data_IF_875877936209
#
_entry.id   IF_875877936209
#
_cell.length_a   1.000
_cell.length_b   1.000
_cell.length_c   1.000
_cell.angle_alpha   90.00
_cell.angle_beta   90.00
_cell.angle_gamma   90.00
#
_symmetry.space_group_name_H-M   'P 1'
#
loop_
_entity.id
_entity.type
_entity.pdbx_description
1 polymer ?
#
# COMPACT_ATOMS: atom_id res chain seq x y z
N UNK A 1 -13.92 31.77 -14.14
CA UNK A 1 -15.06 30.94 -13.96
C UNK A 1 -15.17 29.50 -13.29
N UNK A 2 -13.47 29.03 -12.85
CA UNK A 2 -12.79 27.44 -12.85
C UNK A 2 -12.70 27.05 -11.50
N UNK A 3 -13.33 28.54 -10.42
CA UNK A 3 -12.91 28.39 -9.15
C UNK A 3 -14.24 28.14 -8.24
N UNK A 4 -15.39 28.11 -8.83
CA UNK A 4 -16.91 28.37 -8.23
C UNK A 4 -17.79 26.16 -8.07
N UNK A 5 -17.08 25.70 -8.87
CA UNK A 5 -17.71 24.17 -8.27
C UNK A 5 -16.64 23.28 -7.58
N UNK A 6 -16.35 23.94 -6.38
CA UNK A 6 -15.98 23.10 -5.26
C UNK A 6 -17.27 22.61 -4.64
N UNK A 7 -17.23 20.89 -5.69
CA UNK A 7 -18.19 20.17 -4.66
C UNK A 7 -17.79 19.93 -3.36
N UNK A 8 -19.01 20.38 -2.22
CA UNK A 8 -18.72 20.38 -1.37
C UNK A 8 -18.30 19.00 -0.57
N UNK A 9 -18.29 17.71 -1.53
CA UNK A 9 -18.32 16.27 -1.36
C UNK A 9 -16.84 16.22 -1.82
N UNK A 10 -15.75 17.29 -2.73
CA UNK A 10 -14.63 16.84 -2.83
C UNK A 10 -13.96 17.85 -1.46
N UNK A 11 -14.48 18.59 -1.54
CA UNK A 11 -13.43 19.40 -0.14
C UNK A 11 -13.85 18.39 1.26
N UNK A 12 -14.79 17.88 1.37
CA UNK A 12 -15.44 16.53 2.44
C UNK A 12 -14.23 15.43 3.15
N UNK A 13 -14.25 15.13 1.27
CA UNK A 13 -13.20 14.07 1.10
C UNK A 13 -11.42 14.19 0.98
N UNK A 14 -11.10 15.33 0.90
CA UNK A 14 -10.04 16.40 1.23
C UNK A 14 -9.39 16.54 2.61
N UNK A 15 -10.68 16.82 3.59
CA UNK A 15 -10.47 16.71 4.56
C UNK A 15 -9.94 15.55 5.32
N UNK A 16 -10.93 14.64 4.99
CA UNK A 16 -10.52 13.35 5.70
C UNK A 16 -8.77 12.63 5.12
N UNK A 17 -8.97 12.47 3.53
CA UNK A 17 -7.36 11.86 3.11
C UNK A 17 -6.65 12.78 3.75
N UNK A 18 -6.39 14.03 4.24
CA UNK A 18 -5.88 15.12 5.00
C UNK A 18 -5.43 14.07 6.23
N UNK A 19 -6.03 14.44 7.12
CA UNK A 19 -6.48 13.63 8.79
C UNK A 19 -5.98 12.34 8.73
N UNK A 20 -6.08 11.45 7.58
CA UNK A 20 -5.58 10.19 7.75
C UNK A 20 -3.92 9.78 7.59
N UNK A 21 -3.67 10.81 6.28
CA UNK A 21 -2.13 11.23 6.19
C UNK A 21 -1.14 12.04 7.47
N UNK A 22 -1.91 12.83 8.12
CA UNK A 22 -2.01 13.09 9.45
C UNK A 22 -1.09 12.20 10.10
N UNK A 23 -2.25 11.73 10.57
CA UNK A 23 -2.54 10.04 11.79
C UNK A 23 -1.49 9.41 11.06
N UNK A 24 -1.53 8.60 10.18
CA UNK A 24 -0.60 8.03 9.40
C UNK A 24 0.87 8.46 9.69
N UNK A 25 1.43 9.44 9.14
CA UNK A 25 2.50 10.30 9.24
C UNK A 25 3.12 10.24 10.60
N UNK A 26 1.54 10.96 11.61
CA UNK A 26 2.49 10.73 13.40
C UNK A 26 2.95 9.28 13.63
N UNK A 27 1.52 8.05 13.41
CA UNK A 27 2.10 6.61 13.68
C UNK A 27 3.16 6.13 13.23
N UNK A 28 3.95 6.42 11.97
CA UNK A 28 4.73 5.84 11.28
C UNK A 28 5.93 6.68 11.40
N UNK A 29 5.78 7.70 12.71
CA UNK A 29 7.34 8.12 13.25
C UNK A 29 7.44 7.10 14.64
N UNK A 30 6.50 7.16 15.12
CA UNK A 30 6.51 6.16 16.17
C UNK A 30 6.66 4.91 15.91
N UNK A 31 6.32 3.94 14.81
CA UNK A 31 6.20 2.96 14.53
C UNK A 31 7.50 2.65 13.87
N UNK A 32 8.25 3.53 13.01
CA UNK A 32 9.33 2.89 12.74
C UNK A 32 10.84 2.19 13.60
N UNK A 33 11.28 1.42 12.79
CA UNK A 33 12.20 0.48 12.84
C UNK A 33 13.25 1.40 13.92
N UNK A 34 13.27 0.55 15.40
CA UNK A 34 12.71 0.13 16.06
C UNK A 34 11.05 0.63 16.57
N UNK A 35 9.96 -0.15 16.01
CA UNK A 35 8.82 0.02 16.84
C UNK A 35 8.65 0.34 18.56
N UNK A 36 7.96 1.22 18.80
CA UNK A 36 7.70 1.93 20.05
C UNK A 36 6.32 1.46 20.35
N UNK A 37 5.52 1.56 19.24
CA UNK A 37 3.87 1.40 19.11
C UNK A 37 3.78 0.51 18.22
N UNK A 38 2.64 -0.34 18.96
CA UNK A 38 1.74 -1.41 17.07
C UNK A 38 0.26 -0.74 17.29
N UNK A 39 0.39 -0.99 15.69
CA UNK A 39 -1.46 -0.03 15.30
C UNK A 39 -2.31 -0.98 15.99
N UNK A 40 -2.21 -2.06 16.20
CA UNK A 40 -3.20 -3.55 16.55
C UNK A 40 -4.45 -3.32 15.11
N UNK A 41 -5.19 -4.20 16.03
CA UNK A 41 -6.98 -4.47 15.03
C UNK A 41 -7.58 -3.26 15.20
N UNK A 42 -7.91 -2.67 15.92
CA UNK A 42 -8.76 -1.39 15.71
C UNK A 42 -7.87 -0.52 15.32
N UNK A 43 -6.56 -0.18 15.23
CA UNK A 43 -5.80 0.75 14.20
C UNK A 43 -5.71 0.29 12.72
N UNK A 44 -6.08 -1.79 12.48
CA UNK A 44 -6.06 -1.67 10.94
C UNK A 44 -7.40 -1.56 10.43
N UNK A 45 -8.53 -1.51 11.29
CA UNK A 45 -9.93 -1.65 10.95
C UNK A 45 -9.92 -0.38 10.76
N UNK A 46 -9.59 0.61 11.37
CA UNK A 46 -10.23 1.83 11.39
C UNK A 46 -9.64 2.69 9.65
N UNK A 47 -7.84 2.42 9.52
CA UNK A 47 -7.54 2.80 8.13
C UNK A 47 -8.46 2.12 7.08
N UNK A 48 -8.32 0.80 7.73
CA UNK A 48 -9.51 0.24 6.13
C UNK A 48 -10.26 0.45 6.07
N UNK A 49 -11.48 0.57 6.64
CA UNK A 49 -12.77 1.47 7.39
C UNK A 49 -12.89 2.62 6.34
N UNK A 50 -12.16 3.72 6.70
CA UNK A 50 -11.54 4.97 5.99
C UNK A 50 -11.00 5.04 4.16
N UNK A 51 -10.40 3.74 4.24
CA UNK A 51 -9.73 4.04 2.57
C UNK A 51 -10.55 3.07 2.19
N UNK A 52 -11.87 2.51 2.45
CA UNK A 52 -12.95 1.93 2.19
C UNK A 52 -13.83 2.90 1.65
N UNK A 53 -14.34 4.01 2.96
CA UNK A 53 -15.27 4.84 2.48
C UNK A 53 -14.76 6.16 1.73
N UNK A 54 -13.16 6.11 1.47
CA UNK A 54 -12.53 7.76 0.52
C UNK A 54 -12.86 6.53 -0.77
N UNK A 55 -12.56 5.30 -1.45
CA UNK A 55 -12.62 4.89 -2.05
C UNK A 55 -14.05 4.81 -3.05
N UNK A 56 -14.97 4.43 -2.04
CA UNK A 56 -16.25 4.43 -2.84
C UNK A 56 -16.95 5.96 -3.17
N UNK A 57 -16.76 7.16 -1.69
CA UNK A 57 -17.02 8.62 -2.33
C UNK A 57 -16.31 9.21 -3.45
N UNK A 58 -15.02 8.55 -3.70
CA UNK A 58 -14.25 9.08 -4.88
C UNK A 58 -14.89 8.35 -6.08
N UNK A 59 -15.35 7.11 -6.22
CA UNK A 59 -15.80 6.65 -7.37
C UNK A 59 -17.65 6.92 -7.80
N UNK A 60 -17.69 7.06 -6.69
CA UNK A 60 -19.80 8.41 -6.92
C UNK A 60 -20.05 8.96 -7.73
N UNK A 61 -18.62 9.41 -8.94
CA UNK A 61 -19.19 10.83 -9.57
C UNK A 61 -20.01 10.48 -10.87
N UNK A 62 -21.29 10.59 -11.06
CA UNK A 62 -22.07 10.06 -11.78
C UNK A 62 -22.32 9.84 -13.14
N UNK A 63 -20.78 10.57 -13.74
CA UNK A 63 -20.43 10.86 -15.26
C UNK A 63 -19.07 10.22 -15.58
N UNK A 64 -18.56 9.62 -14.56
CA UNK A 64 -17.62 8.19 -14.70
C UNK A 64 -17.91 6.60 -14.09
N UNK A 65 -17.75 6.19 -15.22
CA UNK A 65 -17.60 4.14 -15.04
C UNK A 65 -17.44 4.04 -12.97
N UNK A 66 -17.78 3.25 -12.52
CA UNK A 66 -17.18 3.40 -11.32
C UNK A 66 -15.80 2.60 -11.61
N UNK A 67 -14.39 3.51 -11.25
CA UNK A 67 -13.88 3.28 -10.85
C UNK A 67 -12.74 2.47 -10.03
N UNK A 68 -13.51 2.23 -9.69
CA UNK A 68 -13.02 0.76 -8.04
C UNK A 68 -11.70 0.03 -8.45
N UNK A 69 -11.54 -0.21 -9.66
CA UNK A 69 -10.12 -1.14 -10.21
C UNK A 69 -9.04 0.19 -9.52
N UNK A 70 -9.01 1.36 -9.07
CA UNK A 70 -8.07 2.04 -8.94
C UNK A 70 -7.88 1.70 -7.54
N UNK A 71 -8.14 1.78 -6.44
CA UNK A 71 -7.93 1.59 -5.06
C UNK A 71 -7.74 0.01 -4.91
N UNK A 72 -8.04 -0.69 -5.49
CA UNK A 72 -7.48 -2.12 -5.50
C UNK A 72 -6.60 -2.69 -5.87
N UNK A 73 -5.82 -1.71 -7.18
CA UNK A 73 -4.86 -1.38 -7.82
C UNK A 73 -3.63 -0.85 -6.87
N UNK A 74 -4.35 0.00 -6.20
CA UNK A 74 -2.95 1.06 -5.54
C UNK A 74 -2.86 -0.14 -4.13
N UNK A 75 -3.62 -1.27 -3.77
CA UNK A 75 -4.21 -1.91 -2.09
C UNK A 75 -3.39 -3.21 -3.00
N UNK A 76 -2.96 -3.39 -4.06
CA UNK A 76 -3.26 -4.80 -4.60
C UNK A 76 -1.88 -5.50 -3.76
N UNK A 77 -0.41 -4.50 -3.28
CA UNK A 77 -0.22 -5.94 -2.40
C UNK A 77 -0.75 -6.28 -1.62
N UNK A 78 -1.18 -5.56 -0.35
CA UNK A 78 -1.56 -6.07 0.82
C UNK A 78 -2.69 -6.99 0.36
N UNK A 79 -3.64 -6.44 -0.83
CA UNK A 79 -4.64 -8.08 -0.67
C UNK A 79 -4.07 -8.39 -1.48
N UNK A 80 -3.18 -8.99 -2.30
CA UNK A 80 -2.51 -10.42 -2.59
C UNK A 80 -1.37 -10.79 -1.30
N UNK A 81 -1.02 -10.30 -0.61
CA UNK A 81 -0.56 -11.37 0.21
C UNK A 81 -1.61 -11.55 1.41
N UNK A 82 -2.85 -11.01 1.73
CA UNK A 82 -3.86 -11.56 2.48
C UNK A 82 -4.61 -12.67 1.44
N UNK A 83 -4.79 -12.58 0.04
CA UNK A 83 -5.47 -13.93 -0.62
C UNK A 83 -4.66 -15.07 -0.88
N UNK A 84 -3.37 -14.74 -0.48
CA UNK A 84 -2.38 -16.19 -0.63
C UNK A 84 -2.23 -16.72 0.51
N UNK A 85 -2.35 -15.97 1.73
CA UNK A 85 -2.47 -16.58 2.65
C UNK A 85 -3.69 -17.22 3.35
N UNK A 86 -4.57 -16.73 2.56
CA UNK A 86 -5.73 -17.56 2.80
C UNK A 86 -5.83 -18.76 2.33
N UNK A 87 -5.77 -19.36 0.95
CA UNK A 87 -5.67 -20.10 -0.47
C UNK A 87 -4.64 -20.92 0.40
N UNK A 88 -3.16 -20.76 0.46
CA UNK A 88 -2.32 -21.26 0.72
C UNK A 88 -3.07 -22.42 2.66
N UNK A 89 -3.92 -21.73 3.78
CA UNK A 89 -4.06 -22.04 4.62
C UNK A 89 -5.30 -23.28 3.93
N UNK A 90 -6.16 -22.79 3.46
CA UNK A 90 -7.27 -24.21 2.76
C UNK A 90 -6.51 -24.75 2.29
N UNK A 91 -5.86 -25.27 1.17
CA UNK A 91 -5.02 -26.04 0.38
C UNK A 91 -4.50 -27.07 1.39
N UNK A 92 -3.79 -26.59 2.61
CA UNK A 92 -3.12 -26.92 3.47
C UNK A 92 -4.02 -27.83 4.74
N UNK A 93 -5.49 -27.62 4.42
CA UNK A 93 -6.18 -28.22 5.59
C UNK A 93 -6.62 -27.32 6.73
N UNK A 94 -5.86 -26.13 6.50
CA UNK A 94 -5.90 -25.26 8.15
C UNK A 94 -7.03 -24.32 7.72
N UNK A 95 -7.57 -23.88 8.66
CA UNK A 95 -8.96 -22.96 9.03
C UNK A 95 -8.20 -21.69 8.79
N UNK A 96 -8.89 -20.91 7.95
CA UNK A 96 -8.32 -19.38 7.32
C UNK A 96 -8.15 -18.63 8.32
N UNK A 97 -8.75 -18.70 9.41
CA UNK A 97 -8.38 -17.47 10.39
C UNK A 97 -7.25 -18.03 11.58
N UNK A 98 -6.86 -19.14 11.34
CA UNK A 98 -5.46 -19.91 12.19
C UNK A 98 -4.14 -18.59 11.93
N UNK A 99 -3.78 -18.40 13.04
CA UNK A 99 -2.61 -17.21 12.51
C UNK A 99 -1.28 -18.26 12.16
N UNK A 100 -0.58 -17.52 11.43
CA UNK A 100 0.38 -18.25 10.84
C UNK A 100 1.63 -17.03 10.34
N UNK A 101 2.82 -17.66 10.11
CA UNK A 101 4.13 -17.19 9.70
C UNK A 101 3.91 -16.94 8.15
N UNK A 102 3.04 -17.03 7.26
CA UNK A 102 2.95 -16.94 5.86
C UNK A 102 3.52 -16.04 4.69
N UNK A 103 2.62 -14.63 5.73
CA UNK A 103 2.51 -13.57 5.07
C UNK A 103 3.73 -12.95 4.53
N UNK A 104 4.03 -12.49 3.58
CA UNK A 104 5.39 -12.16 2.47
C UNK A 104 6.01 -11.29 3.08
N UNK A 105 5.98 -10.46 4.78
CA UNK A 105 7.23 -10.40 5.26
C UNK A 105 7.78 -11.21 5.87
N UNK A 106 7.25 -12.12 6.48
CA UNK A 106 8.00 -13.21 7.41
C UNK A 106 8.43 -13.86 5.90
N UNK A 107 8.14 -14.16 5.21
CA UNK A 107 8.87 -14.38 3.78
C UNK A 107 10.55 -14.39 3.47
N UNK A 108 10.05 -13.24 3.52
CA UNK A 108 11.01 -11.83 2.98
C UNK A 108 12.75 -11.94 4.05
N UNK A 109 12.41 -12.18 5.50
CA UNK A 109 12.76 -12.05 6.47
C UNK A 109 13.55 -13.72 6.76
N UNK A 110 12.61 -14.55 6.06
CA UNK A 110 13.45 -15.94 6.33
C UNK A 110 14.07 -16.56 5.26
N UNK A 111 14.41 -15.66 3.93
CA UNK A 111 14.96 -15.54 3.08
C UNK A 111 16.40 -14.72 3.36
N UNK A 112 16.50 -14.13 4.15
CA UNK A 112 17.85 -13.44 4.92
C UNK A 112 18.24 -12.08 4.71
N UNK A 113 16.51 -11.55 4.62
CA UNK A 113 16.33 -9.99 4.68
C UNK A 113 16.01 -9.60 5.70
N UNK A 114 16.58 -8.17 6.22
CA UNK A 114 16.65 -7.46 7.80
C UNK A 114 15.16 -6.87 7.77
N UNK A 115 14.54 -6.53 9.29
CA UNK A 115 13.14 -6.00 8.83
C UNK A 115 13.23 -4.71 8.04
N UNK A 116 14.25 -3.57 8.14
CA UNK A 116 14.61 -2.38 7.91
C UNK A 116 14.29 -2.64 6.00
N UNK A 117 15.17 -3.97 5.22
CA UNK A 117 15.06 -4.71 3.63
C UNK A 117 13.82 -4.49 3.37
N UNK A 118 13.13 -5.32 4.45
CA UNK A 118 11.65 -6.09 3.96
C UNK A 118 10.69 -5.45 3.87
N UNK A 119 10.35 -4.24 4.44
CA UNK A 119 9.74 -3.41 4.57
C UNK A 119 10.08 -2.18 3.50
N UNK A 120 11.40 -1.78 3.15
CA UNK A 120 11.73 -1.41 1.94
C UNK A 120 11.54 -1.49 0.26
N UNK A 121 11.59 -3.09 0.43
CA UNK A 121 10.97 -3.72 -0.63
C UNK A 121 9.42 -3.43 -1.00
N UNK A 122 8.32 -4.07 0.38
CA UNK A 122 7.27 -4.41 -0.27
C UNK A 122 6.71 -2.43 -0.47
N UNK A 123 7.28 -1.62 0.33
CA UNK A 123 7.00 -0.32 0.21
C UNK A 123 7.51 0.11 -1.36
N UNK A 124 8.55 -0.14 -1.55
CA UNK A 124 8.53 0.09 -3.29
C UNK A 124 8.20 -0.23 -3.94
N UNK A 125 7.36 -1.69 -3.85
CA UNK A 125 7.08 -2.25 -5.07
C UNK A 125 5.50 -2.00 -4.78
N UNK A 126 4.68 -1.14 -3.77
CA UNK A 126 3.36 -1.02 -3.38
C UNK A 126 3.57 0.57 -4.60
N UNK A 127 4.71 1.33 -4.13
CA UNK A 127 4.67 2.79 -5.03
C UNK A 127 4.92 2.53 -6.42
N UNK A 128 5.34 1.40 -6.82
CA UNK A 128 5.63 1.50 -8.22
C UNK A 128 4.35 1.17 -8.82
N UNK A 129 3.79 -0.41 -8.23
CA UNK A 129 2.26 -0.54 -8.89
C UNK A 129 1.59 0.61 -8.74
N UNK A 130 1.40 1.26 -7.96
CA UNK A 130 0.49 2.66 -7.49
C UNK A 130 0.48 3.56 -8.78
N UNK A 131 2.05 3.93 -9.61
CA UNK A 131 2.27 5.06 -10.16
C UNK A 131 1.63 4.42 -11.54
N UNK A 132 2.33 3.06 -11.32
CA UNK A 132 1.61 2.26 -12.87
C UNK A 132 0.29 2.82 -12.99
N UNK A 133 -0.20 2.49 -12.41
CA UNK A 133 -1.87 2.20 -12.24
C UNK A 133 -2.33 3.61 -12.48
N UNK A 134 -1.51 4.84 -11.84
CA UNK A 134 -2.08 6.32 -12.02
C UNK A 134 -1.59 6.58 -13.38
N UNK A 135 -0.31 6.63 -13.85
CA UNK A 135 -0.46 6.67 -15.66
C UNK A 135 -1.11 6.09 -16.51
N UNK A 136 -1.72 5.19 -16.07
CA UNK A 136 -2.59 4.26 -16.81
C UNK A 136 -3.49 4.40 -17.06
N UNK A 137 -4.47 5.52 -15.70
CA UNK A 137 -5.17 6.12 -15.82
C UNK A 137 -5.58 7.61 -16.17
N UNK A 138 -4.26 7.87 -16.67
CA UNK A 138 -3.63 9.07 -17.39
C UNK A 138 -3.94 10.73 -16.11
N UNK A 139 -4.00 9.70 -14.76
CA UNK A 139 -4.32 10.58 -13.47
C UNK A 139 -2.01 11.52 -13.54
N UNK A 140 -1.62 10.82 -13.76
CA UNK A 140 0.02 11.12 -13.53
C UNK A 140 0.64 11.09 -15.04
N UNK A 141 1.84 11.94 -14.88
CA UNK A 141 2.49 11.59 -16.27
C UNK A 141 3.94 11.22 -16.42
N UNK A 142 3.92 10.70 -17.40
CA UNK A 142 5.70 9.56 -17.26
C UNK A 142 6.36 9.90 -16.08
N UNK A 143 6.74 11.33 -16.00
CA UNK A 143 7.97 11.61 -15.73
C UNK A 143 7.78 10.70 -13.89
N UNK A 144 6.72 11.11 -13.53
CA UNK A 144 6.52 10.38 -11.82
C UNK A 144 6.63 8.74 -11.76
N UNK A 145 6.34 8.10 -12.67
CA UNK A 145 7.04 6.53 -12.90
C UNK A 145 8.87 6.79 -12.95
N UNK A 146 9.67 7.69 -13.58
CA UNK A 146 11.02 7.90 -13.63
C UNK A 146 11.17 7.96 -11.71
N UNK A 147 11.07 9.07 -11.41
CA UNK A 147 10.96 8.96 -9.65
C UNK A 147 10.06 8.12 -8.85
N UNK A 148 9.57 7.70 -9.54
CA UNK A 148 9.15 5.57 -8.62
C UNK A 148 10.39 5.22 -8.77
N UNK A 149 10.62 4.74 -9.79
CA UNK A 149 12.08 4.16 -9.55
C UNK A 149 13.09 4.12 -9.41
N UNK A 150 13.53 5.97 -9.24
CA UNK A 150 14.62 6.32 -8.84
C UNK A 150 14.63 6.05 -6.99
N UNK A 151 13.56 6.39 -6.27
CA UNK A 151 13.60 6.46 -4.95
C UNK A 151 13.14 4.27 -5.07
N UNK A 152 12.90 3.57 -5.99
CA UNK A 152 12.95 2.27 -5.71
C UNK A 152 14.57 1.71 -5.66
N UNK A 153 14.84 2.69 -6.66
CA UNK A 153 16.51 2.29 -6.99
C UNK A 153 17.33 2.93 -5.36
N UNK A 154 16.97 3.89 -5.06
CA UNK A 154 17.68 4.40 -4.02
C UNK A 154 17.27 3.66 -2.60
N UNK A 155 16.30 3.39 -2.18
CA UNK A 155 15.68 2.56 -1.49
C UNK A 155 16.52 1.28 -1.35
N UNK A 156 16.43 0.59 -2.73
CA UNK A 156 17.05 -0.59 -2.37
C UNK A 156 18.88 -0.83 -3.19
N UNK A 157 19.14 0.20 -2.96
CA UNK A 157 20.65 0.05 -3.23
C UNK A 157 22.08 -1.42 -2.46
N UNK A 158 21.24 -1.68 -1.60
CA UNK A 158 21.78 -2.75 -0.64
C UNK A 158 21.03 -3.93 -1.03
N UNK A 159 20.26 -4.16 -2.04
CA UNK A 159 19.55 -5.39 -2.50
C UNK A 159 20.08 -5.83 -3.21
N UNK A 160 20.62 -5.17 -4.14
CA UNK A 160 21.77 -5.42 -5.42
C UNK A 160 22.91 -6.46 -4.77
N UNK A 161 23.21 -6.53 -4.01
CA UNK A 161 24.52 -7.27 -3.36
C UNK A 161 23.57 -8.48 -2.73
N UNK A 162 22.42 -8.27 -2.51
CA UNK A 162 21.42 -9.73 -2.26
C UNK A 162 21.41 -10.49 -2.74
N UNK A 163 21.08 -9.70 -3.99
CA UNK A 163 20.45 -10.85 -5.20
C UNK A 163 21.56 -10.99 -5.94
N UNK A 164 22.98 -10.57 -5.71
CA UNK A 164 23.93 -11.16 -6.36
C UNK A 164 24.15 -12.21 -6.02
N UNK A 165 24.37 -12.54 -4.67
CA UNK A 165 24.66 -13.56 -3.61
C UNK A 165 23.53 -14.79 -3.72
N UNK A 166 22.50 -14.50 -3.87
CA UNK A 166 21.29 -15.73 -4.24
C UNK A 166 21.96 -16.19 -5.86
N UNK A 167 22.31 -15.74 -6.87
CA UNK A 167 22.17 -15.77 -8.17
C UNK A 167 23.55 -15.75 -8.37
N UNK A 168 24.92 -15.85 -8.23
CA UNK A 168 26.19 -16.32 -8.07
C UNK A 168 26.53 -17.17 -7.18
#
# INVERSE_FOLDING_TARGET
>A
YFLIEYNTNAVSILFIISSLLGTAGAFLFFNYNPAKILMGDGGSYFFGYNLAIISFLSSSDINTSLKFHIPLLVMFVPILDMVYVILRRIITGRGPFKADRTHIHHRLIDSGLNERQTVRIILSISLIISTITLLIEGILSPIYLYYALIIHCLLNVKIREFIKKIFC
#
